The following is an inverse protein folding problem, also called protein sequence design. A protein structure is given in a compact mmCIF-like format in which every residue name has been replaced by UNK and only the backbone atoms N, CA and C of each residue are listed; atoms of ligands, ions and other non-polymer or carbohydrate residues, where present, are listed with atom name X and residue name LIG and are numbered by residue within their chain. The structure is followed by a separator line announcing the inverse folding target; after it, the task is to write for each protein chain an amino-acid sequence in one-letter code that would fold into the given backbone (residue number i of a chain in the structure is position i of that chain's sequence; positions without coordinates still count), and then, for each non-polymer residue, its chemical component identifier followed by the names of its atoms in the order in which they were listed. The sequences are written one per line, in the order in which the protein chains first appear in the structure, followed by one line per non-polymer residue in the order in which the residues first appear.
data_IF_287028478074
#
_entry.id   IF_287028478074
#
_cell.length_a   1.000
_cell.length_b   1.000
_cell.length_c   1.000
_cell.angle_alpha   90.00
_cell.angle_beta   90.00
_cell.angle_gamma   90.00
#
_symmetry.space_group_name_H-M   'P 1'
#
loop_
_entity.id
_entity.type
_entity.pdbx_description
1 polymer ?
#
# COMPACT_ATOMS: atom_id res chain seq x y z
N UNK A 1 13.19 -5.04 0.50
CA UNK A 1 13.60 -6.13 0.70
C UNK A 1 13.55 -6.31 2.37
N UNK A 2 13.13 -7.26 2.56
CA UNK A 2 13.02 -8.01 3.64
C UNK A 2 14.60 -8.56 3.84
N UNK A 3 14.98 -8.18 4.27
CA UNK A 3 17.00 -9.23 5.00
C UNK A 3 16.63 -10.00 6.19
N UNK A 4 16.54 -10.91 7.06
CA UNK A 4 16.67 -11.40 7.98
C UNK A 4 18.18 -11.33 8.41
N UNK A 5 19.27 -10.69 7.73
CA UNK A 5 20.56 -10.84 7.86
C UNK A 5 20.30 -9.38 9.43
N UNK A 6 21.17 -9.74 10.44
CA UNK A 6 21.26 -8.64 11.41
C UNK A 6 22.23 -7.12 11.27
N UNK A 7 23.19 -8.20 10.30
CA UNK A 7 23.71 -7.03 9.91
C UNK A 7 23.82 -6.42 7.99
N UNK A 8 22.26 -6.48 8.21
CA UNK A 8 21.78 -5.86 6.56
C UNK A 8 21.67 -4.12 6.78
N UNK A 9 21.87 -3.44 5.71
CA UNK A 9 21.25 -2.28 6.04
C UNK A 9 19.64 -2.09 6.08
N UNK A 10 18.85 -2.81 5.85
CA UNK A 10 17.56 -2.60 6.74
C UNK A 10 17.69 -3.06 8.44
N UNK A 11 16.49 -2.55 9.13
CA UNK A 11 16.24 -2.64 10.20
C UNK A 11 15.79 -4.66 10.62
N UNK A 12 16.29 -5.58 9.81
CA UNK A 12 15.76 -6.57 9.76
C UNK A 12 14.21 -7.02 9.39
N UNK A 13 13.27 -7.55 9.95
CA UNK A 13 12.17 -7.94 9.87
C UNK A 13 11.51 -6.09 9.48
N UNK A 14 11.43 -5.69 10.05
CA UNK A 14 10.93 -4.11 10.05
C UNK A 14 10.83 -2.99 9.07
N UNK A 15 9.45 -3.13 8.40
CA UNK A 15 9.34 -2.02 7.24
C UNK A 15 9.78 -0.84 8.07
N UNK A 16 11.04 -0.12 7.17
CA UNK A 16 11.45 1.04 6.88
C UNK A 16 10.23 1.85 6.25
N UNK A 17 10.18 3.25 6.81
CA UNK A 17 9.60 4.43 6.12
C UNK A 17 8.96 4.00 4.34
N UNK A 18 10.29 3.92 3.64
CA UNK A 18 10.15 3.38 2.35
C UNK A 18 9.29 2.70 1.52
N UNK A 19 8.75 1.29 2.33
CA UNK A 19 8.11 0.39 2.38
C UNK A 19 6.61 1.22 2.00
N UNK A 20 6.36 1.84 2.78
CA UNK A 20 5.38 2.66 3.06
C UNK A 20 4.43 3.14 1.47
N UNK A 21 3.58 3.03 1.31
CA UNK A 21 2.56 3.54 -0.25
C UNK A 21 2.64 4.84 -0.09
N UNK A 22 2.38 5.17 0.85
CA UNK A 22 2.11 7.38 0.85
C UNK A 22 3.53 8.17 0.87
N UNK A 23 4.62 7.02 1.32
CA UNK A 23 6.09 7.92 1.24
C UNK A 23 6.68 7.50 -0.61
N UNK A 24 6.34 6.36 -1.10
CA UNK A 24 6.49 6.32 -2.28
C UNK A 24 5.84 7.24 -3.77
N UNK A 25 4.26 7.14 -3.03
CA UNK A 25 3.37 8.75 -3.62
C UNK A 25 3.80 9.81 -3.37
N UNK A 26 4.75 10.15 -2.21
CA UNK A 26 5.15 11.95 -2.03
C UNK A 26 6.56 11.39 -3.04
N UNK A 27 7.42 10.57 -3.29
CA UNK A 27 8.36 11.06 -3.80
C UNK A 27 7.74 10.66 -5.56
N UNK A 28 7.23 9.69 -6.15
CA UNK A 28 6.59 10.11 -7.29
C UNK A 28 5.83 11.66 -7.29
N UNK A 29 5.40 12.17 -7.14
CA UNK A 29 5.00 13.70 -7.27
C UNK A 29 5.96 14.35 -6.96
N UNK A 30 7.10 14.71 -6.00
CA UNK A 30 8.45 15.27 -6.23
C UNK A 30 9.20 15.55 -7.28
N UNK A 31 8.80 14.11 -7.73
CA UNK A 31 9.51 13.86 -9.31
C UNK A 31 8.50 14.26 -10.21
N UNK A 32 7.21 14.25 -10.32
CA UNK A 32 6.70 14.88 -11.11
C UNK A 32 6.06 14.00 -12.02
N UNK A 33 5.54 12.93 -11.18
CA UNK A 33 5.19 12.02 -12.10
C UNK A 33 3.69 12.09 -12.25
N UNK A 34 3.18 11.92 -13.41
CA UNK A 34 1.20 12.17 -13.90
C UNK A 34 0.33 10.92 -12.34
N UNK A 35 0.87 10.08 -12.37
CA UNK A 35 0.31 8.50 -11.97
C UNK A 35 1.58 7.75 -11.50
N UNK A 36 1.32 6.87 -10.76
CA UNK A 36 1.78 6.03 -10.01
C UNK A 36 0.95 4.31 -10.28
N UNK A 37 1.87 3.65 -10.90
CA UNK A 37 1.33 1.96 -11.28
C UNK A 37 2.15 1.40 -9.73
N UNK A 38 0.90 0.67 -8.45
CA UNK A 38 1.88 -0.11 -7.95
C UNK A 38 1.23 -1.02 -8.41
N UNK A 39 2.76 -2.62 -8.53
CA UNK A 39 2.77 -3.79 -9.05
C UNK A 39 2.67 -4.61 -7.36
N UNK A 40 2.44 -5.90 -7.42
CA UNK A 40 2.72 -7.12 -6.45
C UNK A 40 4.43 -7.41 -6.71
N UNK A 41 5.47 -7.41 -5.56
CA UNK A 41 6.08 -8.01 -5.32
C UNK A 41 6.21 -9.41 -6.04
N UNK A 42 7.44 -10.00 -6.51
CA UNK A 42 7.12 -11.56 -6.77
C UNK A 42 7.14 -12.68 -5.41
N UNK A 43 7.92 -11.96 -4.63
CA UNK A 43 7.81 -12.80 -2.83
C UNK A 43 6.55 -12.65 -2.49
N UNK A 44 5.93 -11.99 -2.56
CA UNK A 44 4.73 -11.69 -1.84
C UNK A 44 3.49 -12.37 -2.42
N UNK A 45 3.71 -12.23 -3.73
CA UNK A 45 2.67 -13.37 -4.67
C UNK A 45 2.79 -14.79 -4.34
N UNK A 46 4.05 -15.30 -4.37
CA UNK A 46 4.40 -16.49 -4.34
C UNK A 46 4.00 -17.28 -3.18
N UNK A 47 4.20 -16.37 -1.62
CA UNK A 47 3.87 -16.76 -0.42
C UNK A 47 2.19 -16.61 -0.53
N UNK A 48 1.35 -15.68 -0.90
CA UNK A 48 -0.04 -15.29 -0.52
C UNK A 48 -0.76 -15.96 -2.01
N UNK A 49 -2.02 -16.10 -1.36
CA UNK A 49 -2.93 -16.50 -2.74
C UNK A 49 -3.05 -16.08 -4.09
N UNK A 50 -1.79 -15.53 -4.34
CA UNK A 50 -1.69 -15.41 -5.87
C UNK A 50 -1.98 -13.40 -5.92
N UNK A 51 -1.62 -13.35 -7.39
CA UNK A 51 -1.53 -11.94 -7.85
C UNK A 51 -2.96 -11.00 -7.61
N UNK A 52 -3.59 -10.74 -6.19
CA UNK A 52 -4.29 -10.51 -5.96
C UNK A 52 -4.34 -8.57 -5.85
N UNK A 53 -5.18 -8.00 -6.96
CA UNK A 53 -5.75 -6.74 -6.58
C UNK A 53 -6.22 -6.00 -5.74
N UNK A 54 -5.37 -5.00 -4.64
CA UNK A 54 -5.91 -4.28 -3.76
C UNK A 54 -7.57 -3.62 -3.91
N UNK A 55 -8.14 -3.48 -3.02
CA UNK A 55 -9.36 -2.32 -3.69
C UNK A 55 -9.20 -0.95 -2.92
N UNK A 56 -9.64 -0.43 -3.75
CA UNK A 56 -9.31 1.14 -3.61
C UNK A 56 -9.40 2.03 -2.51
N UNK A 57 -10.20 0.97 -1.99
CA UNK A 57 -11.07 1.83 -0.51
C UNK A 57 -10.03 1.59 0.35
N UNK A 58 -8.64 0.71 0.59
CA UNK A 58 -7.96 0.26 1.78
C UNK A 58 -6.61 0.92 1.63
N UNK A 59 -6.41 2.04 0.38
CA UNK A 59 -5.28 3.25 0.41
C UNK A 59 -5.92 4.32 0.23
N UNK A 60 -7.10 4.48 1.49
CA UNK A 60 -7.39 5.98 1.71
C UNK A 60 -6.87 7.14 0.94
N UNK A 61 -7.92 7.86 -0.29
CA UNK A 61 -7.47 9.19 -0.55
C UNK A 61 -7.19 10.16 -0.53
N UNK A 62 -6.96 10.34 1.36
CA UNK A 62 -6.62 11.47 1.59
C UNK A 62 -5.34 12.07 1.32
N UNK A 63 -5.72 13.06 0.35
CA UNK A 63 -4.75 14.32 -0.48
C UNK A 63 -3.24 13.48 -0.79
N UNK A 64 -3.18 12.62 -1.64
CA UNK A 64 -2.45 11.97 -2.19
C UNK A 64 -2.43 13.67 -3.93
N UNK A 65 -0.70 13.63 -3.67
CA UNK A 65 -0.47 14.53 -4.67
C UNK A 65 -0.49 13.94 -6.15
N UNK A 66 -0.76 12.52 -6.03
CA UNK A 66 -0.16 11.55 -7.26
C UNK A 66 -1.22 10.91 -7.46
N UNK A 67 -1.88 10.75 -8.97
CA UNK A 67 -3.37 9.65 -8.77
C UNK A 67 -2.42 8.39 -9.02
N UNK A 68 -2.91 6.89 -8.03
CA UNK A 68 -2.21 5.90 -8.68
C UNK A 68 -3.72 4.35 -8.71
N UNK A 69 -2.67 3.62 -9.45
CA UNK A 69 -3.60 2.45 -9.51
C UNK A 69 -2.91 1.15 -9.21
N UNK A 70 -3.16 -0.04 -8.82
CA UNK A 70 -2.79 -1.34 -9.11
C UNK A 70 -2.63 -1.69 -9.90
N UNK A 71 -1.93 -2.78 -10.59
CA UNK A 71 -1.87 -3.71 -11.60
C UNK A 71 -1.04 -5.01 -11.65
N UNK A 72 -1.87 -6.18 -11.93
CA UNK A 72 -1.43 -7.36 -12.01
C UNK A 72 0.25 -7.39 -12.26
N UNK A 73 0.41 -8.31 -11.90
CA UNK A 73 1.88 -8.90 -12.46
C UNK A 73 1.92 -8.90 -13.55
N UNK A 74 1.18 -10.14 -13.97
CA UNK A 74 1.25 -11.08 -15.55
C UNK A 74 0.69 -9.78 -16.39
N UNK A 75 0.47 -8.30 -16.31
CA UNK A 75 0.19 -7.24 -17.52
C UNK A 75 1.52 -6.82 -17.34
N UNK A 76 2.57 -6.99 -16.34
CA UNK A 76 3.90 -5.84 -16.30
C UNK A 76 4.85 -6.72 -17.25
N UNK A 77 4.41 -8.08 -17.13
CA UNK A 77 5.64 -9.04 -17.76
C UNK A 77 5.27 -9.21 -18.82
N UNK A 78 3.91 -8.52 -19.28
CA UNK A 78 4.06 -8.49 -21.30
C UNK A 78 4.27 -7.41 -21.27
N UNK A 79 4.56 -6.35 -20.69
CA UNK A 79 5.54 -5.48 -21.07
C UNK A 79 7.15 -5.56 -21.07
N UNK A 80 7.83 -6.41 -19.90
CA UNK A 80 8.88 -6.65 -19.52
C UNK A 80 9.65 -7.19 -21.00
N UNK A 81 8.41 -8.30 -21.39
CA UNK A 81 9.05 -8.68 -22.66
C UNK A 81 8.96 -8.07 -23.76
N UNK A 82 7.91 -7.55 -23.69
CA UNK A 82 8.45 -6.26 -25.10
C UNK A 82 9.65 -5.11 -24.60
N UNK A 83 10.12 -5.21 -24.01
CA UNK A 83 10.44 -4.08 -23.23
C UNK A 83 11.23 -4.16 -22.05
N UNK A 84 12.51 -5.01 -22.44
CA UNK A 84 12.91 -5.14 -20.50
C UNK A 84 13.87 -4.15 -20.22
N UNK A 85 14.28 -4.67 -18.76
CA UNK A 85 14.95 -3.28 -18.06
C UNK A 85 16.27 -4.18 -18.49
N UNK A 86 17.55 -3.45 -19.03
CA UNK A 86 18.86 -3.33 -19.59
C UNK A 86 19.57 -3.06 -18.49
N UNK A 87 20.73 -3.69 -17.98
CA UNK A 87 21.61 -3.70 -17.28
C UNK A 87 22.77 -2.80 -17.97
N UNK A 88 23.92 -2.57 -17.42
CA UNK A 88 25.01 -1.70 -17.93
C UNK A 88 25.67 -2.88 -18.34
N UNK A 89 25.96 -3.95 -17.75
CA UNK A 89 26.38 -5.20 -18.35
C UNK A 89 25.69 -5.27 -20.06
N UNK A 90 24.86 -5.45 -20.39
CA UNK A 90 24.39 -5.40 -21.20
C UNK A 90 23.13 -6.82 -21.22
N UNK A 91 23.18 -7.50 -19.99
CA UNK A 91 22.26 -7.95 -19.37
C UNK A 91 20.72 -7.92 -19.89
N UNK A 92 19.68 -8.40 -20.32
CA UNK A 92 18.44 -8.35 -20.08
C UNK A 92 17.23 -8.50 -18.95
N UNK A 93 16.82 -7.78 -18.14
CA UNK A 93 15.36 -8.39 -17.39
C UNK A 93 14.48 -8.18 -18.17
N UNK A 94 13.69 -9.39 -17.77
CA UNK A 94 12.13 -9.60 -18.47
C UNK A 94 11.00 -10.28 -17.91
N UNK A 95 11.66 -10.52 -16.33
CA UNK A 95 10.78 -11.04 -15.75
C UNK A 95 10.63 -10.09 -14.30
N UNK A 96 9.96 -9.57 -13.59
CA UNK A 96 9.84 -9.27 -12.04
C UNK A 96 10.24 -10.30 -11.09
N UNK A 97 10.90 -11.26 -10.73
CA UNK A 97 11.18 -12.25 -10.33
C UNK A 97 12.54 -11.45 -10.76
N UNK A 98 13.10 -11.52 -11.93
CA UNK A 98 14.68 -11.39 -12.09
C UNK A 98 15.09 -10.13 -11.79
N UNK A 99 14.47 -9.02 -11.81
CA UNK A 99 14.10 -7.87 -11.58
C UNK A 99 14.49 -7.52 -9.84
N UNK A 100 13.93 -8.16 -9.16
CA UNK A 100 13.55 -8.66 -7.66
C UNK A 100 15.12 -8.87 -7.09
N UNK A 101 15.14 -10.64 -7.62
CA UNK A 101 16.25 -10.72 -7.52
C UNK A 101 17.65 -10.39 -7.63
N UNK A 102 17.81 -8.91 -8.70
CA UNK A 102 19.00 -8.31 -9.01
C UNK A 102 19.01 -7.69 -8.36
N UNK A 103 17.75 -6.99 -7.59
CA UNK A 103 17.71 -5.32 -6.67
C UNK A 103 18.18 -5.99 -5.43
N UNK A 104 17.77 -6.97 -4.88
CA UNK A 104 17.71 -7.75 -3.64
C UNK A 104 19.03 -7.79 -3.43
N UNK A 105 19.99 -8.65 -4.30
CA UNK A 105 21.43 -8.88 -4.47
C UNK A 105 22.69 -7.71 -4.28
N UNK A 106 21.65 -6.73 -5.05
CA UNK A 106 22.66 -5.54 -5.99
C UNK A 106 22.34 -4.01 -4.70
N UNK A 107 21.85 -4.20 -4.23
CA UNK A 107 20.70 -3.45 -3.06
C UNK A 107 20.82 -1.77 -4.19
N UNK A 108 20.62 -1.70 -5.46
CA UNK A 108 21.08 -0.61 -6.61
C UNK A 108 19.56 -0.39 -6.95
N UNK A 109 18.78 0.51 -7.80
CA UNK A 109 17.99 0.93 -7.89
C UNK A 109 18.06 0.42 -9.79
N UNK A 110 16.79 -0.17 -10.36
CA UNK A 110 16.96 -0.34 -11.77
C UNK A 110 15.86 0.51 -12.44
N UNK A 111 15.80 1.35 -12.11
CA UNK A 111 14.59 2.51 -12.44
C UNK A 111 15.07 3.20 -13.84
N UNK A 112 14.12 3.05 -15.01
CA UNK A 112 14.98 3.55 -16.52
C UNK A 112 13.77 3.30 -17.23
N UNK A 113 13.63 4.52 -18.01
CA UNK A 113 12.32 4.93 -19.28
C UNK A 113 11.63 3.27 -19.77
N UNK A 114 10.74 3.31 -19.83
CA UNK A 114 10.25 2.43 -20.59
C UNK A 114 9.83 2.98 -22.35
N UNK A 115 10.95 3.11 -23.02
CA UNK A 115 10.64 3.16 -24.42
C UNK A 115 9.66 2.88 -25.33
N UNK A 116 9.08 3.98 -25.70
CA UNK A 116 7.68 3.65 -27.01
C UNK A 116 6.29 3.14 -26.17
N UNK A 117 6.54 3.12 -24.84
CA UNK A 117 5.51 3.21 -24.03
C UNK A 117 4.12 3.73 -23.87
N UNK A 118 3.20 4.20 -24.12
CA UNK A 118 2.08 5.15 -23.48
C UNK A 118 1.29 4.80 -22.20
N UNK A 119 0.88 5.22 -21.35
CA UNK A 119 0.22 4.77 -20.88
C UNK A 119 -1.24 6.10 -21.03
N UNK A 120 -2.73 5.74 -20.33
CA UNK A 120 -3.50 6.26 -20.75
C UNK A 120 -4.77 5.99 -19.23
N UNK A 121 -5.00 6.67 -18.77
CA UNK A 121 -5.60 6.24 -17.25
C UNK A 121 -6.87 7.75 -17.35
N UNK A 122 -8.03 7.24 -16.64
CA UNK A 122 -9.26 7.30 -16.18
C UNK A 122 -9.58 7.45 -15.33
N UNK A 123 -10.04 7.89 -14.28
CA UNK A 123 -10.11 7.53 -12.74
C UNK A 123 -11.93 8.41 -12.51
N UNK A 124 -12.27 7.62 -11.95
CA UNK A 124 -13.97 7.79 -11.27
C UNK A 124 -13.91 8.06 -9.86
N UNK A 125 -14.38 8.78 -9.21
CA UNK A 125 -14.41 8.52 -7.79
C UNK A 125 -15.85 9.02 -7.48
N UNK A 126 -16.64 8.25 -6.87
CA UNK A 126 -17.86 8.13 -6.39
C UNK A 126 -17.64 8.76 -5.21
N UNK A 127 -18.55 9.70 -4.22
CA UNK A 127 -18.57 9.92 -2.91
C UNK A 127 -19.45 8.65 -2.12
N UNK A 128 -19.60 8.31 -1.16
CA UNK A 128 -20.86 7.76 -0.42
C UNK A 128 -20.56 8.09 1.30
N UNK A 129 -21.75 8.51 1.47
CA UNK A 129 -21.53 9.43 2.76
C UNK A 129 -22.23 7.77 3.59
N UNK A 130 -20.82 7.72 4.84
CA UNK A 130 -21.47 6.75 6.37
C UNK A 130 -21.58 7.59 7.20
N UNK A 131 -23.09 6.91 7.40
CA UNK A 131 -23.70 7.31 8.69
C UNK A 131 -23.15 6.79 10.14
N UNK A 132 -22.19 7.16 10.59
CA UNK A 132 -22.02 6.50 12.20
C UNK A 132 -23.05 6.86 13.20
N UNK A 133 -23.24 6.37 14.19
CA UNK A 133 -24.39 6.66 15.26
C UNK A 133 -23.37 6.47 16.58
N UNK A 134 -23.43 7.80 17.65
CA UNK A 134 -22.66 7.61 18.68
C UNK A 134 -23.95 6.73 20.19
N UNK A 135 -23.80 5.94 20.41
CA UNK A 135 -24.53 5.14 21.48
C UNK A 135 -24.08 5.98 23.05
N UNK A 136 -25.09 6.82 23.52
CA UNK A 136 -25.14 7.53 24.73
C UNK A 136 -26.16 6.72 25.55
N UNK A 137 -25.62 6.23 26.90
CA UNK A 137 -26.66 5.67 27.87
C UNK A 137 -26.04 7.09 29.10
N UNK A 138 -27.38 7.35 29.74
CA UNK A 138 -27.64 8.08 30.81
C UNK A 138 -28.21 7.53 32.12
N UNK A 139 -27.38 7.48 33.23
CA UNK A 139 -27.37 7.16 34.73
C UNK A 139 -27.78 8.58 35.46
N UNK A 140 -29.19 8.55 35.94
CA UNK A 140 -29.10 10.23 36.75
C UNK A 140 -28.72 9.93 38.15
N UNK A 141 -27.85 10.79 38.65
CA UNK A 141 -27.73 10.93 39.38
C UNK A 141 -28.10 11.19 41.09
N UNK A 142 -28.06 10.99 42.19
CA UNK A 142 -28.64 11.20 43.69
C UNK A 142 -27.36 12.17 44.37
N UNK A 143 -28.32 12.71 45.53
CA UNK A 143 -27.56 13.17 46.01
C UNK A 143 -27.01 14.86 45.60
N UNK A 144 -26.41 15.37 46.57
CA UNK A 144 -26.25 16.20 46.70
C UNK A 144 -24.96 17.11 45.51
N UNK A 145 -24.53 16.20 44.40
CA UNK A 145 -23.93 16.08 43.85
C UNK A 145 -24.42 15.74 42.03
N UNK A 146 -25.96 15.93 42.17
CA UNK A 146 -26.61 14.98 41.38
C UNK A 146 -26.60 15.82 40.13
N UNK A 147 -26.38 17.45 40.04
CA UNK A 147 -26.14 18.20 39.18
C UNK A 147 -24.99 18.09 38.47
N UNK A 148 -23.95 17.16 39.08
CA UNK A 148 -22.58 16.71 38.21
C UNK A 148 -22.76 15.83 37.08
N UNK A 149 -21.98 16.16 35.67
CA UNK A 149 -21.61 15.04 35.10
C UNK A 149 -20.65 14.63 34.63
N UNK A 150 -20.30 13.37 34.89
CA UNK A 150 -19.42 12.44 35.07
C UNK A 150 -19.44 11.93 33.07
N UNK A 151 -18.79 11.70 32.27
CA UNK A 151 -18.48 11.07 31.08
C UNK A 151 -17.83 10.42 30.99
N UNK A 152 -18.17 9.31 30.79
CA UNK A 152 -16.99 7.82 30.33
C UNK A 152 -17.26 7.36 29.27
N UNK A 153 -16.22 7.25 28.06
CA UNK A 153 -16.45 7.39 26.55
C UNK A 153 -15.79 6.15 26.47
N UNK A 154 -15.78 5.21 25.46
CA UNK A 154 -15.16 4.27 24.96
C UNK A 154 -15.25 4.08 23.30
N UNK A 155 -14.51 3.78 22.38
CA UNK A 155 -14.43 3.46 21.21
C UNK A 155 -15.17 2.19 20.70
N UNK A 156 -15.90 2.09 20.49
CA UNK A 156 -16.45 0.61 19.74
C UNK A 156 -15.97 0.73 17.89
N UNK A 157 -15.99 1.76 17.26
CA UNK A 157 -15.55 2.17 16.27
C UNK A 157 -13.88 1.74 16.01
N UNK A 158 -13.27 1.14 16.53
CA UNK A 158 -11.99 0.77 16.35
C UNK A 158 -11.21 0.28 14.75
N UNK A 159 -10.69 -0.65 14.37
CA UNK A 159 -10.01 -1.23 13.64
C UNK A 159 -11.07 -2.69 13.50
N UNK A 160 -11.89 -3.13 14.30
CA UNK A 160 -12.32 -4.14 13.69
C UNK A 160 -12.22 -5.31 13.50
N UNK A 161 -12.96 -6.37 12.81
CA UNK A 161 -12.10 -7.72 12.13
C UNK A 161 -12.38 -7.43 11.07
N UNK A 162 -11.41 -8.13 10.70
CA UNK A 162 -11.64 -9.32 9.38
C UNK A 162 -11.08 -8.51 7.80
N UNK A 163 -10.79 -7.19 7.55
CA UNK A 163 -10.79 -6.90 6.14
C UNK A 163 -9.16 -6.49 6.04
N UNK A 164 -8.97 -6.91 4.60
CA UNK A 164 -7.67 -6.61 4.32
C UNK A 164 -6.60 -5.47 4.86
N UNK A 165 -5.52 -5.74 5.68
CA UNK A 165 -4.93 -4.58 6.01
C UNK A 165 -5.55 -4.50 7.70
N UNK A 166 -6.64 -5.24 7.99
CA UNK A 166 -6.72 -4.64 9.59
C UNK A 166 -5.47 -5.52 10.41
N UNK A 167 -5.23 -5.10 11.37
CA UNK A 167 -4.34 -6.14 12.25
C UNK A 167 -5.03 -6.75 13.21
N UNK A 168 -6.68 -7.36 12.97
CA UNK A 168 -6.46 -8.67 13.46
C UNK A 168 -7.87 -9.04 12.54
N UNK A 169 -6.79 -9.89 11.71
CA UNK A 169 -7.70 -10.99 10.46
C UNK A 169 -8.71 -11.51 11.87
N UNK A 170 -9.93 -11.56 11.36
CA UNK A 170 -11.30 -11.93 11.45
C UNK A 170 -12.22 -12.72 10.52
N UNK A 171 -12.63 -14.09 10.97
CA UNK A 171 -13.60 -14.25 9.87
C UNK A 171 -14.40 -13.14 9.54
N UNK A 172 -14.44 -13.09 8.19
CA UNK A 172 -15.64 -12.18 7.70
C UNK A 172 -17.25 -12.28 7.62
#
# INVERSE_FOLDING_TARGET
PQQDDPESVFDGLENSNYARIATKLGFAGAKGAKALILVNDWYTTEKEEGDVLATPDLFGSRGNAVPFAHMKQSVLEKILKASPVTLESGEKLDTIKAISDHIDEKLQPLSQPLANWKGSYQLKSDTSKLVGNNVIGVIEGEGPHADETIVIGGHYDHLGMGLFGSRTPGPV
#
